data_IF_803549905725
#
_entry.id   IF_803549905725
#
_cell.length_a   1.000
_cell.length_b   1.000
_cell.length_c   1.000
_cell.angle_alpha   90.00
_cell.angle_beta   90.00
_cell.angle_gamma   90.00
#
_symmetry.space_group_name_H-M   'P 1'
#
loop_
_entity.id
_entity.type
_entity.pdbx_description
1 polymer ?
#
# COMPACT_ATOMS: atom_id res chain seq x y z
N UNK A 1 15.62 -25.82 -29.99
CA UNK A 1 14.43 -25.77 -31.13
C UNK A 1 14.80 -24.04 -31.99
N UNK A 2 14.31 -22.92 -31.01
CA UNK A 2 13.62 -22.11 -31.82
C UNK A 2 14.90 -21.40 -32.11
N UNK A 3 16.33 -21.52 -31.88
CA UNK A 3 17.73 -21.08 -32.36
C UNK A 3 17.86 -21.73 -33.57
N UNK A 4 17.48 -22.94 -33.51
CA UNK A 4 18.04 -23.57 -34.66
C UNK A 4 16.93 -23.39 -35.65
N UNK A 5 15.64 -23.27 -35.64
CA UNK A 5 14.94 -22.74 -36.83
C UNK A 5 15.22 -20.93 -37.48
N UNK A 6 15.96 -20.39 -36.08
CA UNK A 6 16.11 -19.14 -37.07
C UNK A 6 17.85 -19.15 -37.50
N UNK A 7 18.72 -19.82 -36.83
CA UNK A 7 19.89 -20.91 -37.79
C UNK A 7 19.65 -21.18 -39.48
N UNK A 8 18.57 -22.24 -39.29
CA UNK A 8 18.27 -22.57 -40.48
C UNK A 8 17.64 -21.39 -41.79
N UNK A 9 16.72 -20.74 -41.20
CA UNK A 9 16.38 -19.54 -41.91
C UNK A 9 17.79 -18.43 -42.66
N UNK A 10 18.10 -18.49 -41.52
CA UNK A 10 19.42 -17.75 -42.28
C UNK A 10 20.13 -18.59 -43.00
N UNK A 11 20.62 -19.68 -42.92
CA UNK A 11 21.18 -20.37 -44.14
C UNK A 11 20.52 -20.17 -45.47
N UNK A 12 19.37 -20.34 -45.14
CA UNK A 12 17.96 -20.79 -46.61
C UNK A 12 18.17 -19.18 -47.27
N UNK A 13 18.58 -18.46 -46.65
CA UNK A 13 18.45 -17.02 -47.16
C UNK A 13 19.74 -16.45 -47.78
N UNK A 14 20.69 -17.07 -46.76
CA UNK A 14 22.04 -16.65 -47.44
C UNK A 14 22.79 -17.43 -48.85
N UNK A 15 22.16 -18.81 -49.14
CA UNK A 15 22.18 -19.69 -50.09
C UNK A 15 21.56 -19.15 -51.04
N UNK A 16 20.44 -18.83 -51.38
CA UNK A 16 19.65 -17.92 -51.94
C UNK A 16 20.46 -16.67 -52.06
N UNK A 17 20.93 -16.20 -51.60
CA UNK A 17 21.96 -14.55 -52.01
C UNK A 17 23.01 -14.99 -52.83
N UNK A 18 23.47 -16.12 -52.40
CA UNK A 18 24.86 -16.31 -53.04
C UNK A 18 24.66 -17.33 -54.61
N UNK A 19 23.20 -17.90 -54.91
CA UNK A 19 23.19 -18.66 -56.01
C UNK A 19 22.56 -17.19 -57.02
N UNK A 20 22.01 -16.05 -56.48
CA UNK A 20 21.77 -15.08 -57.20
C UNK A 20 23.00 -14.11 -57.99
N UNK A 21 24.26 -13.92 -56.87
CA UNK A 21 25.38 -13.60 -57.24
C UNK A 21 26.68 -13.90 -58.70
N UNK A 22 25.89 -15.54 -58.39
CA UNK A 22 25.81 -16.28 -60.32
C UNK A 22 25.11 -16.08 -61.45
N UNK A 23 23.93 -15.93 -61.02
CA UNK A 23 23.43 -15.68 -62.32
C UNK A 23 23.12 -14.09 -62.77
N UNK A 24 23.53 -13.04 -61.62
CA UNK A 24 23.49 -11.96 -62.14
C UNK A 24 24.82 -11.35 -63.18
N UNK A 25 25.80 -12.05 -62.98
CA UNK A 25 27.06 -12.28 -63.35
C UNK A 25 27.19 -12.92 -64.68
N UNK A 26 26.00 -13.45 -65.44
CA UNK A 26 25.98 -14.54 -66.73
C UNK A 26 25.03 -14.02 -67.88
N UNK A 27 24.70 -12.87 -67.71
CA UNK A 27 23.42 -12.68 -68.51
C UNK A 27 24.16 -11.48 -69.39
N UNK A 28 23.74 -12.25 -71.06
CA UNK A 28 23.94 -10.85 -72.15
C UNK A 28 22.90 -12.22 -73.29
N UNK A 29 21.78 -12.08 -72.99
CA UNK A 29 20.78 -12.54 -74.35
C UNK A 29 19.27 -12.30 -74.34
N UNK A 30 18.65 -12.10 -75.13
CA UNK A 30 17.26 -11.53 -74.80
C UNK A 30 16.52 -12.95 -74.21
N UNK A 31 16.60 -14.40 -74.76
CA UNK A 31 15.75 -15.62 -74.22
C UNK A 31 16.02 -15.50 -72.78
N UNK A 32 17.21 -15.32 -72.29
CA UNK A 32 17.25 -15.19 -70.71
C UNK A 32 16.88 -14.13 -69.63
N UNK A 33 16.37 -13.11 -70.31
CA UNK A 33 14.97 -11.99 -69.97
C UNK A 33 13.56 -13.14 -69.46
N UNK A 34 12.72 -13.94 -70.32
CA UNK A 34 11.71 -14.47 -70.05
C UNK A 34 12.40 -15.45 -68.69
N UNK A 35 12.97 -16.56 -68.68
CA UNK A 35 13.55 -17.23 -67.76
C UNK A 35 13.87 -16.55 -66.30
N UNK A 36 14.35 -14.87 -66.48
CA UNK A 36 14.44 -14.56 -65.73
C UNK A 36 13.04 -14.08 -65.09
N UNK A 37 12.26 -13.71 -65.96
CA UNK A 37 11.03 -13.29 -65.38
C UNK A 37 10.28 -14.57 -64.19
N UNK A 38 10.45 -15.46 -65.03
CA UNK A 38 9.69 -16.53 -63.91
C UNK A 38 9.99 -16.93 -63.12
N UNK A 39 11.88 -16.68 -62.66
CA UNK A 39 12.45 -17.21 -61.77
C UNK A 39 11.89 -15.61 -60.77
N UNK A 40 12.33 -14.69 -61.35
CA UNK A 40 11.54 -13.44 -60.41
C UNK A 40 10.12 -13.59 -59.65
N UNK A 41 9.17 -14.38 -60.14
CA UNK A 41 7.54 -14.16 -60.05
C UNK A 41 7.77 -15.71 -59.31
N UNK A 42 8.46 -16.57 -59.56
CA UNK A 42 8.21 -17.57 -58.11
C UNK A 42 9.69 -17.08 -56.67
N UNK A 43 10.16 -16.27 -57.10
CA UNK A 43 11.16 -15.89 -55.54
C UNK A 43 9.83 -14.88 -54.80
N UNK A 44 8.99 -14.32 -55.96
CA UNK A 44 8.10 -13.42 -54.93
C UNK A 44 7.14 -14.27 -54.39
N UNK A 45 6.65 -15.45 -54.88
CA UNK A 45 5.95 -16.55 -54.24
C UNK A 45 6.66 -16.43 -53.18
N UNK A 46 7.47 -16.78 -52.94
CA UNK A 46 8.40 -17.64 -52.30
C UNK A 46 8.61 -16.60 -50.63
N UNK A 47 9.25 -15.34 -50.99
CA UNK A 47 9.17 -14.75 -49.99
C UNK A 47 8.22 -14.11 -49.54
N UNK A 48 6.81 -14.38 -50.19
CA UNK A 48 5.63 -13.72 -49.77
C UNK A 48 5.42 -15.16 -48.60
N UNK A 49 5.94 -15.95 -48.84
CA UNK A 49 5.35 -17.55 -47.84
C UNK A 49 6.40 -17.42 -46.66
N UNK A 50 7.78 -17.29 -47.04
CA UNK A 50 8.47 -16.89 -45.76
C UNK A 50 8.00 -15.57 -44.83
N UNK A 51 7.38 -14.60 -45.42
CA UNK A 51 7.06 -13.29 -44.67
C UNK A 51 5.72 -14.08 -44.22
N UNK A 52 4.84 -14.84 -44.06
CA UNK A 52 3.49 -15.66 -43.22
C UNK A 52 4.22 -16.41 -42.52
N UNK A 53 5.14 -17.05 -42.77
CA UNK A 53 5.62 -17.90 -41.56
C UNK A 53 5.94 -17.12 -40.44
N UNK A 54 7.04 -16.31 -40.84
CA UNK A 54 7.58 -15.37 -40.00
C UNK A 54 6.37 -14.62 -39.35
N UNK A 55 5.47 -14.34 -39.62
CA UNK A 55 3.89 -13.23 -38.87
C UNK A 55 3.37 -14.10 -37.70
N UNK A 56 3.39 -15.55 -38.30
CA UNK A 56 2.61 -16.75 -37.92
C UNK A 56 4.13 -17.00 -36.49
N UNK A 57 4.61 -17.18 -36.61
CA UNK A 57 5.67 -17.20 -35.44
C UNK A 57 5.94 -16.15 -34.94
N UNK A 58 6.02 -14.91 -34.71
CA UNK A 58 5.75 -13.83 -34.57
C UNK A 58 4.48 -13.95 -33.60
N UNK A 59 3.70 -14.09 -33.71
CA UNK A 59 2.14 -14.30 -33.52
C UNK A 59 2.03 -15.02 -32.60
N UNK A 60 2.65 -16.51 -32.65
CA UNK A 60 2.81 -17.24 -31.60
C UNK A 60 3.54 -17.29 -30.45
N UNK A 61 4.99 -16.55 -30.83
CA UNK A 61 5.92 -16.26 -29.74
C UNK A 61 5.14 -15.01 -28.84
N UNK A 62 4.47 -13.92 -29.22
CA UNK A 62 3.74 -13.13 -28.66
C UNK A 62 2.74 -13.51 -27.55
N UNK A 63 1.88 -14.63 -27.96
CA UNK A 63 0.87 -15.57 -27.15
C UNK A 63 1.57 -16.45 -26.56
N UNK A 64 2.94 -16.76 -26.81
CA UNK A 64 3.45 -17.45 -25.62
C UNK A 64 3.94 -16.41 -24.34
N UNK A 65 4.87 -15.80 -25.00
CA UNK A 65 4.92 -14.55 -24.05
C UNK A 65 3.69 -14.05 -23.11
N UNK A 66 3.11 -13.84 -23.61
CA UNK A 66 1.49 -13.27 -23.12
C UNK A 66 1.11 -14.27 -22.03
N UNK A 67 0.94 -15.59 -22.45
CA UNK A 67 0.11 -16.43 -21.39
C UNK A 67 1.61 -16.69 -19.94
N UNK A 68 2.58 -16.35 -20.54
CA UNK A 68 3.85 -16.80 -19.51
C UNK A 68 3.67 -15.47 -18.28
N UNK A 69 3.47 -14.17 -18.86
CA UNK A 69 3.01 -13.07 -18.17
C UNK A 69 2.26 -13.30 -17.47
N UNK A 70 0.66 -13.35 -17.59
CA UNK A 70 -0.46 -14.11 -17.14
C UNK A 70 -0.76 -15.16 -15.92
N UNK A 71 -0.10 -16.16 -16.31
CA UNK A 71 0.60 -17.33 -15.15
C UNK A 71 1.46 -16.69 -13.99
N UNK A 72 2.23 -15.90 -14.40
CA UNK A 72 3.08 -14.84 -13.42
C UNK A 72 2.17 -13.88 -12.27
N UNK A 73 1.45 -13.34 -13.13
CA UNK A 73 0.32 -12.65 -12.87
C UNK A 73 -0.60 -13.22 -11.70
N UNK A 74 -1.06 -14.60 -12.18
CA UNK A 74 -1.87 -15.51 -10.96
C UNK A 74 -0.79 -15.54 -9.90
N UNK A 75 -0.08 -16.07 -10.13
CA UNK A 75 0.89 -16.44 -9.06
C UNK A 75 1.07 -15.90 -7.67
N UNK A 76 1.79 -14.15 -8.54
CA UNK A 76 2.48 -13.01 -8.05
C UNK A 76 0.07 -12.99 -7.06
N UNK A 77 -0.39 -12.64 -7.24
CA UNK A 77 -2.08 -12.12 -7.36
C UNK A 77 -2.31 -13.12 -5.99
N UNK A 78 -2.15 -14.31 -6.17
CA UNK A 78 -2.09 -15.60 -5.25
C UNK A 78 -1.05 -15.72 -4.06
N UNK A 79 -0.04 -15.40 -4.08
CA UNK A 79 0.89 -14.64 -3.00
C UNK A 79 0.56 -13.39 -2.50
N UNK A 80 0.37 -12.61 -2.97
CA UNK A 80 -0.87 -11.42 -2.26
C UNK A 80 -1.79 -11.69 -1.56
N UNK A 81 -2.71 -12.46 -2.12
CA UNK A 81 -4.01 -12.83 -1.17
C UNK A 81 -3.40 -13.96 -0.12
N UNK A 82 -2.29 -14.29 -0.36
CA UNK A 82 -1.86 -15.49 0.94
C UNK A 82 -1.11 -14.33 1.86
N UNK A 83 -0.75 -13.32 1.70
CA UNK A 83 0.15 -12.76 2.35
C UNK A 83 -1.08 -11.71 3.12
N UNK A 84 -2.05 -10.97 2.37
CA UNK A 84 -3.03 -10.48 2.89
C UNK A 84 -4.02 -11.21 3.76
N UNK A 85 -3.85 -12.49 4.13
CA UNK A 85 -4.58 -13.59 5.24
C UNK A 85 -3.46 -13.10 6.67
N UNK A 86 -2.53 -13.41 6.68
CA UNK A 86 -1.15 -13.57 7.21
C UNK A 86 -1.44 -12.22 8.29
N UNK A 87 -1.68 -10.65 7.63
CA UNK A 87 -2.32 -9.74 7.68
C UNK A 87 -2.93 -9.55 8.47
N UNK A 88 -4.01 -9.69 7.83
CA UNK A 88 -5.38 -10.00 8.14
C UNK A 88 -5.92 -10.60 9.73
N UNK A 89 -4.66 -11.76 9.90
CA UNK A 89 -4.88 -12.73 11.14
C UNK A 89 -4.38 -11.68 12.52
N UNK A 90 -2.70 -10.79 12.03
CA UNK A 90 -2.08 -10.56 12.73
C UNK A 90 -2.71 -8.94 13.09
N UNK A 91 -3.59 -8.20 12.46
CA UNK A 91 -4.65 -7.40 12.70
C UNK A 91 -5.83 -7.97 13.37
N UNK A 92 -6.36 -8.86 13.33
CA UNK A 92 -7.49 -9.24 14.39
C UNK A 92 -6.86 -9.80 15.50
N UNK A 93 -5.93 -10.20 15.71
CA UNK A 93 -5.11 -10.86 16.93
C UNK A 93 -5.65 -10.25 18.28
N UNK A 94 -6.49 -10.68 19.32
CA UNK A 94 -6.24 -9.49 20.76
C UNK A 94 -5.29 -9.93 21.54
N UNK A 95 -4.07 -10.57 21.29
CA UNK A 95 -2.89 -10.50 21.80
C UNK A 95 -1.73 -10.24 20.90
N UNK A 96 -0.82 -9.71 21.39
CA UNK A 96 0.75 -9.26 20.84
C UNK A 96 0.72 -10.70 19.55
N UNK A 97 1.15 -10.24 18.39
CA UNK A 97 1.46 -11.10 17.00
C UNK A 97 2.85 -11.63 17.61
N UNK A 98 3.01 -12.91 17.50
CA UNK A 98 4.55 -13.62 17.52
C UNK A 98 4.74 -12.82 15.94
N UNK A 99 5.78 -12.44 15.99
CA UNK A 99 6.60 -12.00 14.41
C UNK A 99 5.98 -12.31 13.39
N UNK A 100 5.28 -10.91 13.10
CA UNK A 100 5.20 -11.10 11.88
C UNK A 100 6.82 -11.20 10.34
N UNK A 101 6.24 -12.54 9.82
CA UNK A 101 6.72 -12.59 9.07
C UNK A 101 7.17 -11.08 8.09
N UNK A 102 8.20 -10.66 8.39
CA UNK A 102 8.19 -9.13 7.11
C UNK A 102 8.30 -8.92 5.83
N UNK A 103 8.63 -10.43 5.30
CA UNK A 103 8.50 -10.74 3.54
C UNK A 103 6.71 -10.73 3.28
N UNK A 104 5.79 -11.32 4.27
CA UNK A 104 4.68 -11.02 4.27
C UNK A 104 3.62 -9.92 4.34
N UNK A 105 4.14 -8.73 4.87
CA UNK A 105 3.79 -7.41 4.88
C UNK A 105 3.95 -6.55 3.03
N UNK A 106 3.04 -6.67 2.85
CA UNK A 106 2.63 -5.70 1.51
C UNK A 106 2.19 -4.32 1.98
N UNK A 107 2.63 -3.34 1.50
CA UNK A 107 2.11 -1.61 1.65
C UNK A 107 0.68 -1.93 0.81
N UNK A 108 -0.07 -2.22 0.35
CA UNK A 108 -1.02 -2.97 -0.85
C UNK A 108 -1.78 -3.22 0.70
N UNK A 109 -1.60 -4.87 0.95
CA UNK A 109 -2.61 -5.49 2.01
C UNK A 109 -2.93 -4.47 3.47
N UNK A 110 -1.64 -3.82 3.80
CA UNK A 110 -1.95 -2.47 4.57
C UNK A 110 -3.12 -1.04 4.51
N UNK A 111 -2.71 -0.82 3.29
CA UNK A 111 -3.69 0.21 2.46
C UNK A 111 -5.25 -0.44 2.72
N UNK A 112 -5.59 -1.49 1.77
CA UNK A 112 -6.73 -2.70 2.03
C UNK A 112 -7.09 -2.53 3.46
N UNK A 113 -6.34 -3.27 4.58
CA UNK A 113 -6.71 -2.78 5.83
C UNK A 113 -6.98 -1.45 6.01
N UNK A 114 -6.05 -0.31 6.23
CA UNK A 114 -6.85 0.66 6.30
C UNK A 114 -7.99 1.32 5.47
N UNK A 115 -8.23 0.92 4.85
CA UNK A 115 -9.61 1.63 3.79
C UNK A 115 -10.70 0.39 4.35
N UNK A 116 -10.36 -0.45 4.51
CA UNK A 116 -11.75 -1.58 5.22
C UNK A 116 -12.17 -1.08 6.56
N UNK A 117 -11.07 -0.82 7.42
CA UNK A 117 -11.05 -1.10 9.06
C UNK A 117 -11.85 0.98 9.19
N UNK A 118 -11.11 1.67 8.03
CA UNK A 118 -11.20 3.38 8.88
C UNK A 118 -11.86 4.01 7.82
N UNK A 119 -11.81 3.67 6.60
CA UNK A 119 -12.30 4.67 5.51
C UNK A 119 -13.46 4.49 5.51
N UNK A 120 -14.14 2.85 5.05
CA UNK A 120 -15.12 3.12 4.38
C UNK A 120 -16.19 2.31 5.82
N UNK A 121 -16.07 2.49 6.85
CA UNK A 121 -16.76 2.59 7.78
C UNK A 121 -16.67 3.92 8.87
N UNK A 122 -18.28 4.02 9.11
CA UNK A 122 -18.19 5.10 10.29
C UNK A 122 -17.99 4.92 11.60
N UNK A 123 -16.49 5.36 11.76
CA UNK A 123 -16.25 5.13 13.20
C UNK A 123 -16.57 6.01 14.30
N UNK A 124 -17.30 5.88 14.50
CA UNK A 124 -18.04 6.61 15.92
C UNK A 124 -17.49 5.90 17.43
N UNK A 125 -17.11 6.44 18.28
CA UNK A 125 -16.39 6.50 19.41
C UNK A 125 -17.82 6.89 20.60
N UNK A 126 -18.40 6.06 21.31
CA UNK A 126 -19.32 6.53 22.38
C UNK A 126 -18.60 6.45 23.38
N UNK A 127 -18.52 7.55 24.38
CA UNK A 127 -18.15 7.55 25.46
C UNK A 127 -19.02 6.99 26.56
N UNK A 128 -18.79 6.16 27.64
CA UNK A 128 -19.52 5.69 29.07
C UNK A 128 -18.86 6.64 29.88
N UNK A 129 -19.93 7.64 30.18
CA UNK A 129 -19.78 9.03 31.27
C UNK A 129 -18.74 8.29 32.82
N UNK A 130 -19.74 7.15 33.13
CA UNK A 130 -19.14 6.71 34.24
C UNK A 130 -18.00 6.53 34.54
N UNK A 131 -17.31 6.29 33.77
CA UNK A 131 -15.86 6.09 33.30
C UNK A 131 -14.65 7.02 32.99
N UNK A 132 -15.27 8.57 33.42
CA UNK A 132 -14.09 9.25 33.50
C UNK A 132 -14.08 9.97 35.02
N UNK A 133 -12.85 10.46 34.57
CA UNK A 133 -12.39 11.48 36.10
C UNK A 133 -13.28 12.72 36.03
N UNK A 134 -13.22 12.85 35.00
CA UNK A 134 -13.47 14.65 34.26
C UNK A 134 -14.39 14.64 33.00
N UNK A 135 -15.24 15.45 32.79
CA UNK A 135 -16.33 15.58 31.87
C UNK A 135 -15.75 15.65 30.27
N UNK A 136 -16.05 15.24 29.67
CA UNK A 136 -15.65 15.55 28.88
C UNK A 136 -16.66 16.47 27.90
N UNK A 137 -16.10 17.52 26.59
CA UNK A 137 -16.77 18.24 26.15
C UNK A 137 -17.81 17.23 25.31
N UNK A 138 -17.50 15.97 24.55
CA UNK A 138 -18.36 14.95 23.70
C UNK A 138 -18.60 14.16 24.49
N UNK A 139 -20.09 13.27 23.91
CA UNK A 139 -20.37 11.94 24.36
C UNK A 139 -20.55 10.86 23.18
N UNK A 140 -19.77 11.31 22.08
CA UNK A 140 -19.37 10.38 20.94
C UNK A 140 -18.55 11.22 20.34
N UNK A 141 -17.60 10.53 19.90
CA UNK A 141 -16.80 11.28 18.38
C UNK A 141 -16.68 10.38 17.18
N UNK A 142 -16.94 11.22 15.71
CA UNK A 142 -16.91 10.41 14.77
C UNK A 142 -15.62 10.81 13.82
N UNK A 143 -15.06 10.10 13.44
CA UNK A 143 -13.61 10.08 12.74
C UNK A 143 -13.88 9.96 11.23
N UNK A 144 -13.48 11.00 11.05
CA UNK A 144 -13.64 11.18 9.42
C UNK A 144 -12.08 10.98 9.05
N UNK A 145 -11.72 9.87 8.42
CA UNK A 145 -10.81 9.25 8.52
C UNK A 145 -11.33 9.15 6.41
N UNK A 146 -9.75 9.57 5.90
CA UNK A 146 -9.86 9.61 4.24
C UNK A 146 -8.23 8.82 3.97
N UNK A 147 -8.45 8.06 3.08
CA UNK A 147 -7.10 7.40 2.27
C UNK A 147 -5.79 7.85 2.75
N UNK A 148 -6.17 9.18 2.27
CA UNK A 148 -4.34 9.93 2.20
C UNK A 148 -4.28 10.19 3.45
N UNK A 149 -4.88 9.71 4.55
CA UNK A 149 -4.43 10.19 6.37
C UNK A 149 -3.15 8.72 6.23
N UNK A 150 -3.06 7.80 4.85
CA UNK A 150 -2.39 6.67 5.58
C UNK A 150 -0.67 6.93 5.49
N UNK A 151 0.04 7.64 4.56
CA UNK A 151 0.98 7.86 4.38
C UNK A 151 1.64 8.90 5.40
N UNK A 152 0.69 9.73 5.97
CA UNK A 152 1.59 10.42 7.07
C UNK A 152 1.54 9.39 8.51
N UNK A 153 0.33 8.72 8.98
CA UNK A 153 0.54 7.49 9.73
C UNK A 153 1.53 6.52 9.72
N UNK A 154 2.13 6.25 8.31
CA UNK A 154 3.58 5.62 8.17
C UNK A 154 4.81 6.27 7.89
N UNK A 155 4.74 7.54 8.83
CA UNK A 155 6.40 8.56 8.55
C UNK A 155 6.45 9.54 7.47
N UNK A 156 5.50 9.19 6.00
CA UNK A 156 5.71 9.66 5.05
C UNK A 156 5.43 11.23 5.22
N UNK A 157 6.29 11.92 4.74
CA UNK A 157 5.74 13.84 5.39
C UNK A 157 6.06 13.79 3.53
N UNK A 158 4.95 15.17 3.65
CA UNK A 158 5.28 15.84 2.57
C UNK A 158 6.79 16.78 3.10
N UNK A 159 7.10 17.27 1.54
CA UNK A 159 8.53 18.52 1.50
C UNK A 159 7.69 19.67 2.04
N UNK A 160 8.65 20.14 3.07
CA UNK A 160 8.22 21.39 3.84
C UNK A 160 9.06 22.72 2.75
N UNK A 161 8.62 23.90 2.17
CA UNK A 161 9.32 25.18 1.72
C UNK A 161 9.58 25.54 2.29
N UNK A 162 10.36 26.28 2.19
CA UNK A 162 10.95 27.59 2.96
C UNK A 162 9.85 28.74 3.71
N UNK A 163 8.50 28.50 3.31
CA UNK A 163 7.75 29.46 3.70
C UNK A 163 7.08 28.46 4.95
N UNK A 164 6.93 27.30 4.94
CA UNK A 164 6.65 26.41 5.79
C UNK A 164 5.27 25.89 5.01
N UNK A 165 4.60 26.24 3.83
CA UNK A 165 4.21 25.43 3.14
C UNK A 165 4.49 24.07 2.72
N UNK A 166 3.16 23.00 2.70
CA UNK A 166 3.64 21.44 3.02
C UNK A 166 3.63 20.87 1.37
N UNK A 167 4.32 20.79 0.76
CA UNK A 167 4.04 19.68 -0.30
C UNK A 167 3.83 18.20 -0.42
N UNK A 168 2.12 18.29 -1.00
CA UNK A 168 1.45 16.83 -0.31
C UNK A 168 2.19 15.80 -1.79
N UNK A 169 2.72 16.19 -2.88
CA UNK A 169 3.61 15.46 -3.85
C UNK A 169 3.79 14.27 -3.41
N UNK A 170 5.25 14.09 -2.22
CA UNK A 170 5.74 12.72 -1.71
C UNK A 170 4.85 11.52 -1.23
N UNK A 171 3.71 12.24 -0.23
CA UNK A 171 2.24 11.18 0.75
C UNK A 171 1.63 10.93 -1.08
N UNK A 172 1.41 11.73 -1.74
CA UNK A 172 0.34 11.21 -3.04
C UNK A 172 1.00 10.10 -3.97
N UNK A 173 2.53 10.63 -4.47
CA UNK A 173 3.55 9.86 -5.39
C UNK A 173 3.47 8.20 -4.59
N UNK A 174 3.72 8.27 -2.76
CA UNK A 174 4.01 6.75 -1.96
C UNK A 174 2.35 6.61 -2.33
N UNK A 175 1.23 6.83 -2.58
CA UNK A 175 -0.29 6.48 -2.26
C UNK A 175 -0.56 5.92 -3.67
N UNK A 176 -0.50 6.78 -4.90
CA UNK A 176 -0.65 6.48 -6.23
C UNK A 176 0.60 4.87 -6.02
N UNK A 177 1.41 4.75 -5.89
CA UNK A 177 2.99 3.87 -5.39
C UNK A 177 2.20 2.80 -4.82
N UNK A 178 1.77 2.79 -4.05
CA UNK A 178 0.82 1.78 -3.35
C UNK A 178 -0.32 1.38 -3.74
N UNK A 179 -0.90 1.95 -4.59
CA UNK A 179 -2.45 1.45 -5.11
C UNK A 179 -2.53 0.44 -6.40
N UNK A 180 -0.75 1.02 -7.84
CA UNK A 180 -0.71 0.64 -8.78
C UNK A 180 0.79 -0.40 -8.00
N UNK A 181 0.93 -1.00 -7.32
CA UNK A 181 1.86 -1.46 -6.60
C UNK A 181 2.89 -1.96 -7.62
N UNK A 182 3.44 -0.47 -7.95
CA UNK A 182 5.11 -0.28 -8.40
C UNK A 182 5.54 0.47 -6.93
N UNK A 183 5.49 1.01 -6.01
CA UNK A 183 6.01 0.70 -4.77
C UNK A 183 6.44 -0.69 -4.05
N UNK A 184 7.41 -1.47 -4.28
CA UNK A 184 7.73 -2.71 -3.78
C UNK A 184 8.08 -2.28 -2.28
N UNK A 185 8.17 -3.25 -1.08
CA UNK A 185 8.95 -3.15 -0.17
C UNK A 185 10.48 -2.87 -0.43
N UNK A 186 10.85 -3.48 -1.21
CA UNK A 186 12.24 -3.08 -1.76
C UNK A 186 13.08 -1.77 -2.37
N UNK A 187 11.52 -0.64 -2.90
CA UNK A 187 11.93 0.64 -3.15
C UNK A 187 11.89 2.04 -2.38
N UNK A 188 12.59 1.20 -1.08
CA UNK A 188 12.35 2.04 0.11
C UNK A 188 13.39 3.20 -0.06
N UNK A 189 14.31 2.92 -1.07
CA UNK A 189 15.23 4.37 -1.20
C UNK A 189 14.92 6.01 -1.32
N UNK A 190 13.50 5.78 -2.02
CA UNK A 190 12.93 7.33 -2.40
C UNK A 190 11.79 7.68 -0.88
N UNK A 191 11.66 6.43 -0.26
CA UNK A 191 10.30 6.76 0.57
C UNK A 191 10.64 5.56 2.07
N UNK A 192 11.53 6.89 2.95
CA UNK A 192 11.50 6.79 4.24
C UNK A 192 10.20 5.66 5.15
N UNK A 193 10.33 4.93 5.14
CA UNK A 193 8.81 4.34 5.64
C UNK A 193 9.46 4.04 7.07
N UNK A 194 8.87 4.78 8.28
CA UNK A 194 8.79 4.15 9.83
C UNK A 194 8.19 3.39 10.14
N UNK A 195 8.88 1.90 9.89
CA UNK A 195 8.62 0.80 10.53
C UNK A 195 8.04 0.77 11.62
N UNK A 196 8.63 1.33 12.65
CA UNK A 196 7.72 1.08 14.01
C UNK A 196 6.24 1.43 14.13
N UNK A 197 5.94 2.61 13.68
CA UNK A 197 4.47 2.57 12.64
C UNK A 197 3.89 1.97 12.19
N UNK A 198 5.21 1.47 11.30
CA UNK A 198 4.31 0.19 10.01
C UNK A 198 3.20 -0.46 11.32
N UNK A 199 4.65 -1.27 11.76
CA UNK A 199 4.06 -2.50 12.99
C UNK A 199 3.08 -2.29 13.75
N UNK A 200 2.17 -1.02 14.38
CA UNK A 200 1.60 -0.69 14.87
C UNK A 200 0.11 0.25 14.75
N UNK A 201 0.26 -0.37 13.46
CA UNK A 201 -1.51 0.65 12.67
C UNK A 201 -2.73 -0.36 12.95
N UNK A 202 -2.21 -1.72 12.98
CA UNK A 202 -3.08 -2.92 13.69
C UNK A 202 -3.96 -2.06 14.51
N UNK A 203 -3.32 -1.70 15.67
CA UNK A 203 -3.21 -1.48 17.30
C UNK A 203 -4.21 -0.10 16.87
N UNK A 204 -4.53 0.60 16.69
CA UNK A 204 -4.97 1.99 16.53
C UNK A 204 -6.29 1.69 17.18
N UNK A 205 -7.24 0.96 16.22
CA UNK A 205 -8.31 0.60 16.80
C UNK A 205 -8.44 0.35 18.37
N UNK A 206 -7.33 -0.26 18.96
CA UNK A 206 -7.39 -0.97 20.14
C UNK A 206 -7.00 -0.20 21.05
N UNK A 207 -6.02 0.59 20.86
CA UNK A 207 -5.72 2.10 21.69
C UNK A 207 -6.86 3.14 21.52
N UNK A 208 -7.92 3.23 20.78
CA UNK A 208 -8.93 3.87 20.98
C UNK A 208 -9.96 3.26 21.36
N UNK A 209 -10.21 1.82 21.67
CA UNK A 209 -11.54 1.50 22.15
C UNK A 209 -11.62 1.25 23.66
N UNK A 210 -9.72 0.67 23.92
CA UNK A 210 -9.45 0.03 25.43
C UNK A 210 -8.27 0.74 25.66
N UNK A 211 -8.27 2.37 25.66
CA UNK A 211 -6.93 2.94 26.01
C UNK A 211 -6.70 2.68 27.48
N UNK A 212 -5.45 2.85 28.11
CA UNK A 212 -4.60 2.82 29.66
C UNK A 212 -5.48 4.67 30.10
N UNK A 213 -5.14 5.64 28.68
CA UNK A 213 -5.60 7.11 29.54
C UNK A 213 -6.02 7.85 27.89
N UNK A 214 -7.09 8.70 28.91
CA UNK A 214 -7.54 9.84 27.23
C UNK A 214 -7.43 10.72 27.82
N UNK A 215 -6.37 11.70 27.00
CA UNK A 215 -5.31 13.08 27.49
C UNK A 215 -6.35 13.84 26.49
N UNK A 216 -6.29 15.49 27.36
CA UNK A 216 -6.77 16.48 26.16
C UNK A 216 -5.58 17.14 25.63
N UNK A 217 -5.78 18.20 24.96
CA UNK A 217 -4.74 19.04 24.60
C UNK A 217 -3.58 19.40 25.28
N UNK A 218 -4.24 20.49 26.89
CA UNK A 218 -3.51 20.80 27.86
C UNK A 218 -2.88 19.79 28.35
N UNK A 219 -2.84 18.27 28.31
CA UNK A 219 -1.70 17.30 28.74
C UNK A 219 -0.43 17.48 28.09
N UNK A 220 -0.54 17.94 26.99
CA UNK A 220 0.17 17.98 25.75
C UNK A 220 1.52 19.04 27.00
N UNK A 221 3.00 18.02 26.73
CA UNK A 221 4.08 19.28 27.24
C UNK A 221 5.03 19.81 26.44
N UNK A 222 4.55 20.99 26.23
CA UNK A 222 5.12 21.72 25.11
C UNK A 222 6.45 21.82 24.63
N UNK A 223 7.16 22.09 26.08
CA UNK A 223 8.48 21.84 25.98
C UNK A 223 8.99 20.74 25.58
N UNK A 224 8.56 19.75 25.50
CA UNK A 224 9.11 18.18 25.18
C UNK A 224 8.49 17.73 23.81
N UNK A 225 7.38 18.17 23.11
CA UNK A 225 6.22 17.91 21.98
C UNK A 225 5.88 18.72 21.52
N UNK A 226 6.08 18.32 20.08
CA UNK A 226 6.08 19.35 18.96
C UNK A 226 4.45 19.25 18.30
N UNK A 227 3.77 17.81 19.18
CA UNK A 227 2.45 17.11 18.42
C UNK A 227 1.55 18.21 19.08
N UNK A 228 0.98 18.36 18.12
CA UNK A 228 -0.47 19.02 17.67
C UNK A 228 -2.08 18.55 17.68
N UNK A 229 -2.18 17.71 19.04
CA UNK A 229 -3.38 16.93 18.84
C UNK A 229 -4.59 17.05 19.90
N UNK A 230 -5.98 17.62 19.75
CA UNK A 230 -6.95 17.94 20.52
C UNK A 230 -7.25 17.14 21.48
N UNK A 231 -7.28 14.98 21.05
CA UNK A 231 -7.30 14.30 22.16
C UNK A 231 -7.02 13.45 21.57
N UNK A 232 -5.87 12.63 22.71
CA UNK A 232 -4.93 11.57 22.43
C UNK A 232 -5.37 10.30 23.17
N UNK A 233 -4.89 9.42 22.60
CA UNK A 233 -5.26 7.86 23.25
C UNK A 233 -3.93 7.68 23.18
N UNK A 234 -3.91 6.80 24.86
CA UNK A 234 -2.54 5.87 25.28
C UNK A 234 -3.39 4.83 25.85
N UNK A 235 -2.48 4.12 25.45
CA UNK A 235 -3.04 2.40 25.60
C UNK A 235 -1.32 1.52 26.26
N UNK A 236 -1.44 1.20 27.10
CA UNK A 236 -0.58 0.29 27.82
C UNK A 236 -0.32 -1.47 26.83
N UNK A 237 1.06 -1.54 26.59
CA UNK A 237 1.10 -2.46 25.87
C UNK A 237 1.50 -3.76 27.03
N UNK A 238 0.79 -4.62 27.37
CA UNK A 238 1.24 -5.50 28.53
C UNK A 238 1.72 -6.60 27.73
N UNK A 239 2.93 -7.18 28.05
CA UNK A 239 3.45 -8.91 27.68
C UNK A 239 3.94 -8.43 26.37
N UNK A 240 4.63 -7.11 25.95
CA UNK A 240 5.42 -6.91 25.03
C UNK A 240 7.48 -6.93 25.10
N UNK A 241 7.83 -7.02 24.56
CA UNK A 241 9.49 -7.21 24.64
C UNK A 241 9.97 -5.61 23.58
N UNK A 242 9.38 -5.14 23.15
CA UNK A 242 9.63 -4.50 22.22
C UNK A 242 8.88 -3.04 22.04
N UNK A 243 8.07 -2.91 23.02
CA UNK A 243 6.56 -1.46 22.77
C UNK A 243 6.02 -1.70 23.97
N UNK A 244 6.41 -0.42 24.86
CA UNK A 244 5.29 0.14 26.52
C UNK A 244 4.38 0.67 26.09
N UNK A 245 3.99 1.49 25.26
CA UNK A 245 3.24 2.17 25.08
C UNK A 245 2.27 2.22 23.73
N UNK A 246 1.70 2.38 22.99
CA UNK A 246 0.96 2.98 22.01
C UNK A 246 0.05 3.97 21.79
N UNK A 247 0.67 5.20 21.00
CA UNK A 247 -0.11 6.27 21.25
C UNK A 247 -0.48 7.04 19.66
N UNK A 248 -2.46 7.09 19.98
CA UNK A 248 -2.89 7.27 19.12
C UNK A 248 -3.48 9.12 19.36
N UNK A 249 -3.48 9.72 18.29
CA UNK A 249 -3.24 11.41 17.91
C UNK A 249 -4.59 11.54 17.57
N UNK A 250 -5.55 12.64 18.08
CA UNK A 250 -6.11 13.18 17.00
C UNK A 250 -6.73 14.70 17.45
N UNK A 251 -7.45 14.89 15.75
CA UNK A 251 -7.38 16.54 15.42
C UNK A 251 -8.66 16.63 15.59
N UNK A 252 -9.13 17.90 16.29
CA UNK A 252 -11.01 18.06 16.12
C UNK A 252 -11.11 18.92 14.75
N UNK A 253 -11.61 18.46 13.68
CA UNK A 253 -12.08 19.26 12.58
C UNK A 253 -13.13 19.95 12.78
N UNK A 254 -14.32 19.54 13.36
CA UNK A 254 -15.33 20.13 13.59
C UNK A 254 -15.99 20.22 15.43
N UNK A 255 -16.79 19.93 15.66
CA UNK A 255 -18.05 19.65 17.00
C UNK A 255 -17.72 18.30 17.45
N UNK A 256 -18.37 17.28 16.85
CA UNK A 256 -17.69 16.19 17.22
C UNK A 256 -16.75 15.23 16.28
N UNK A 257 -16.40 16.04 14.92
CA UNK A 257 -15.75 15.15 14.28
C UNK A 257 -14.31 15.40 14.72
N UNK A 258 -13.49 14.20 14.27
CA UNK A 258 -12.29 14.19 14.17
C UNK A 258 -11.22 13.82 13.19
N UNK A 259 -9.92 13.89 13.17
CA UNK A 259 -9.34 12.76 12.32
C UNK A 259 -8.09 12.58 12.90
N UNK A 260 -7.65 11.70 12.17
CA UNK A 260 -5.86 10.92 12.87
C UNK A 260 -4.61 12.03 12.61
N UNK A 261 -4.28 12.67 13.41
CA UNK A 261 -3.04 13.16 12.91
C UNK A 261 -1.38 12.54 13.04
N UNK A 262 -1.86 11.74 14.20
CA UNK A 262 -0.14 10.73 13.84
C UNK A 262 -0.78 9.83 15.02
N UNK A 263 -0.08 8.74 15.36
CA UNK A 263 0.20 7.01 15.82
C UNK A 263 1.24 7.07 15.92
N UNK A 264 2.14 6.50 17.06
CA UNK A 264 3.32 6.01 17.45
C UNK A 264 3.52 5.19 18.19
N UNK A 265 4.57 4.11 18.20
CA UNK A 265 4.66 3.46 19.90
C UNK A 265 5.64 3.81 20.54
N UNK A 266 5.80 3.67 21.64
CA UNK A 266 6.70 4.24 22.88
C UNK A 266 7.46 2.67 22.76
N UNK A 267 8.93 2.51 22.47
CA UNK A 267 9.67 1.09 23.07
C UNK A 267 9.23 1.33 24.55
N UNK A 268 9.96 -0.24 25.04
CA UNK A 268 10.09 -0.61 26.60
C UNK A 268 11.49 0.02 26.92
N UNK A 269 12.50 0.68 26.15
CA UNK A 269 13.52 1.05 26.66
C UNK A 269 13.25 2.45 27.03
N UNK A 270 12.12 3.11 26.43
CA UNK A 270 11.94 4.46 26.61
C UNK A 270 10.73 5.04 26.75
N UNK A 271 9.99 3.61 27.73
CA UNK A 271 8.59 3.74 28.71
C UNK A 271 9.12 5.64 29.61
N UNK A 272 9.89 5.56 29.72
CA UNK A 272 9.59 7.27 30.29
C UNK A 272 9.09 8.41 29.79
N UNK A 273 9.69 8.24 28.58
CA UNK A 273 9.28 9.14 27.22
C UNK A 273 7.22 9.57 27.26
N UNK A 274 6.73 8.45 27.60
CA UNK A 274 4.77 8.59 28.01
C UNK A 274 5.28 9.61 29.09
N UNK A 275 5.69 9.90 29.86
CA UNK A 275 5.52 10.92 31.23
C UNK A 275 6.28 12.23 30.97
N UNK A 276 7.73 11.87 29.63
CA UNK A 276 7.76 13.78 29.10
C UNK A 276 7.38 14.18 28.53
N UNK A 277 6.63 13.28 27.46
CA UNK A 277 5.35 14.31 26.47
C UNK A 277 4.53 14.77 26.92
N UNK A 278 4.04 13.93 28.15
CA UNK A 278 2.04 14.11 28.70
C UNK A 278 2.29 14.23 30.14
N UNK A 279 1.13 14.95 30.34
CA UNK A 279 0.61 15.24 31.93
C UNK A 279 -0.12 14.17 32.49
N UNK A 280 0.12 13.20 32.65
CA UNK A 280 -0.92 12.27 32.74
C UNK A 280 -2.35 12.26 34.10
N UNK A 281 -2.03 12.91 34.57
CA UNK A 281 -3.08 13.85 35.67
C UNK A 281 -3.75 14.61 35.36
N UNK A 282 -3.70 15.05 33.76
CA UNK A 282 -4.60 15.31 33.12
C UNK A 282 -5.57 15.19 32.19
N UNK A 283 -5.70 13.83 32.28
CA UNK A 283 -6.48 12.73 32.22
C UNK A 283 -7.74 12.80 32.62
N UNK A 284 -8.94 12.86 30.88
CA UNK A 284 -10.35 12.85 31.06
C UNK A 284 -10.56 11.24 31.66
N UNK A 285 -9.71 10.25 31.11
CA UNK A 285 -10.21 9.09 31.69
C UNK A 285 -8.41 8.54 31.78
N UNK A 286 -8.54 8.17 33.72
CA UNK A 286 -7.02 6.89 33.64
C UNK A 286 -8.03 5.47 34.15
N UNK A 287 -7.77 4.51 33.25
CA UNK A 287 -7.61 3.15 33.18
C UNK A 287 -7.46 2.41 34.93
N UNK A 288 -6.18 3.37 35.54
CA UNK A 288 -6.05 2.68 36.80
C UNK A 288 -7.05 3.48 38.38
N UNK A 289 -7.56 4.50 38.03
CA UNK A 289 -8.66 5.33 38.58
C UNK A 289 -10.02 5.16 38.30
N UNK A 290 -10.40 4.50 37.19
CA UNK A 290 -11.20 4.31 36.81
C UNK A 290 -12.55 3.05 37.67
N UNK A 291 -13.36 3.43 38.15
CA UNK A 291 -14.34 1.97 37.92
C UNK A 291 -14.46 1.30 37.58
N UNK A 292 -14.70 1.79 35.78
CA UNK A 292 -15.15 1.07 35.40
C UNK A 292 -14.19 0.81 34.02
N UNK A 293 -14.11 -0.23 33.71
CA UNK A 293 -12.38 -0.04 32.75
C UNK A 293 -12.56 -0.25 31.29
N UNK A 294 -13.80 0.04 30.56
CA UNK A 294 -14.56 -0.25 29.43
C UNK A 294 -14.49 1.61 29.43
N UNK A 295 -14.46 2.91 28.96
CA UNK A 295 -14.53 3.66 28.26
C UNK A 295 -15.30 4.30 27.23
N UNK A 296 -15.52 3.05 26.45
CA UNK A 296 -16.19 3.21 25.31
C UNK A 296 -16.55 1.95 24.78
N UNK A 297 -17.82 2.20 24.42
CA UNK A 297 -18.74 1.43 24.23
C UNK A 297 -18.25 0.21 22.83
N UNK A 298 -18.16 -1.15 23.07
CA UNK A 298 -16.98 -1.83 22.25
C UNK A 298 -18.06 -2.17 21.11
N UNK A 299 -19.77 -2.54 21.98
CA UNK A 299 -20.55 -2.77 20.88
C UNK A 299 -21.02 -1.08 20.13
N UNK A 300 -20.95 -0.24 20.50
CA UNK A 300 -20.74 1.26 19.46
C UNK A 300 -20.33 1.32 18.81
N UNK A 301 -18.87 0.73 18.67
CA UNK A 301 -17.82 1.18 18.03
C UNK A 301 -17.44 0.70 16.68
N UNK A 302 -17.88 2.08 15.67
CA UNK A 302 -17.29 1.32 14.39
C UNK A 302 -18.74 0.53 13.18
N UNK A 303 -19.76 0.66 14.32
CA UNK A 303 -20.70 0.03 13.65
C UNK A 303 -21.81 0.54 12.25
N UNK A 304 -21.57 1.81 12.03
CA UNK A 304 -22.61 2.70 10.81
C UNK A 304 -22.15 2.45 9.80
N UNK A 305 -22.36 1.63 8.78
CA UNK A 305 -21.70 1.25 7.43
C UNK A 305 -22.41 2.97 6.87
N UNK A 306 -21.36 3.34 5.99
CA UNK A 306 -21.47 4.68 5.31
C UNK A 306 -22.53 4.04 4.30
N UNK A 307 -23.58 4.45 4.14
CA UNK A 307 -25.00 3.99 2.88
C UNK A 307 -24.35 4.42 1.51
N UNK A 308 -23.86 3.68 0.84
CA UNK A 308 -23.65 3.90 -0.79
C UNK A 308 -24.31 4.85 -1.60
N UNK A 309 -24.28 6.11 -1.05
CA UNK A 309 -25.18 6.81 -1.69
C UNK A 309 -24.61 8.02 -2.16
N UNK A 310 -23.37 7.48 -3.15
CA UNK A 310 -22.56 8.94 -4.04
C UNK A 310 -21.96 8.05 -5.21
N UNK A 311 -22.86 7.23 -5.50
CA UNK A 311 -22.57 6.12 -6.94
C UNK A 311 -24.18 6.28 -7.52
N UNK A 312 -25.19 6.88 -7.91
CA UNK A 312 -25.59 7.28 -8.52
C UNK A 312 -25.26 8.29 -9.52
N UNK A 313 -25.10 7.92 -10.66
CA UNK A 313 -24.28 8.04 -11.93
C UNK A 313 -25.43 9.13 -12.65
N UNK A 314 -24.69 9.91 -14.02
CA UNK A 314 -23.83 9.26 -14.95
C UNK A 314 -22.35 9.65 -15.44
#
# INVERSE_FOLDING_TARGET
MLTMAVLKLSEDLENIFNEKSKILKATTQDSDKKEFYEVIEEHGTNLKEISKKLESLTTHLQKQSLKLLDSSLVEINKLKYAHSKEIIDYTKSLYIPRSIDKNAITLFALLNYFQKKYVFKNFILHFDDESFQKKLPWEKIELNVKLNNLPHLLGIRGERSLDGSVCRAKPRKFLDGVLFQWVLMEALGEFVVDFEKLSVIPWMWQTMVMPTYILPKEAIKRQNSKLNADLIFIKRVLDSREYAYHVVCLKQEDADSFTFISQFPITTQRAARVFEMFDLRKAYYDFYKSKKKTPISSGRAGLAQKSQDRFSNP
#
